data_IF_149514986738
#
_entry.id   IF_149514986738
#
_cell.length_a   1.000
_cell.length_b   1.000
_cell.length_c   1.000
_cell.angle_alpha   90.00
_cell.angle_beta   90.00
_cell.angle_gamma   90.00
#
_symmetry.space_group_name_H-M   'P 1'
#
loop_
_entity.id
_entity.type
_entity.pdbx_description
1 polymer ?
#
# COMPACT_ATOMS: atom_id res chain seq x y z
N UNK A 1 16.11 -14.86 10.63
CA UNK A 1 14.90 -14.00 10.37
C UNK A 1 14.71 -14.17 8.58
N UNK A 2 13.65 -15.07 8.38
CA UNK A 2 13.61 -15.40 6.96
C UNK A 2 13.15 -14.51 5.90
N UNK A 3 13.49 -13.59 6.23
CA UNK A 3 13.30 -12.01 5.14
C UNK A 3 14.39 -11.11 5.33
N UNK A 4 15.60 -11.83 5.82
CA UNK A 4 16.63 -10.51 5.80
C UNK A 4 17.30 -10.81 4.30
N UNK A 5 17.18 -9.75 3.71
CA UNK A 5 17.33 -9.45 2.44
C UNK A 5 16.01 -9.12 1.22
N UNK A 6 15.29 -8.90 2.18
CA UNK A 6 13.76 -8.43 1.30
C UNK A 6 13.70 -6.93 1.12
N UNK A 7 14.17 -5.93 0.21
CA UNK A 7 13.79 -5.09 -1.10
C UNK A 7 12.47 -4.61 -0.99
N UNK A 8 12.21 -3.00 -0.53
CA UNK A 8 11.07 -2.39 -0.87
C UNK A 8 10.99 -1.67 -2.07
N UNK A 9 10.49 -1.82 -2.89
CA UNK A 9 10.35 -1.14 -4.18
C UNK A 9 9.28 -0.42 -4.44
N UNK A 10 9.01 0.84 -4.42
CA UNK A 10 8.51 1.81 -4.86
C UNK A 10 8.33 1.29 -6.53
N UNK A 11 6.97 1.48 -7.61
CA UNK A 11 6.45 0.96 -8.52
C UNK A 11 5.18 1.51 -9.20
N UNK A 12 5.09 2.67 -10.13
CA UNK A 12 3.92 2.23 -10.26
C UNK A 12 2.85 1.20 -10.40
N UNK A 13 1.23 1.25 -10.26
CA UNK A 13 0.61 0.01 -10.93
C UNK A 13 0.39 0.14 -12.26
N UNK A 14 0.30 -1.54 -12.97
CA UNK A 14 -0.01 -1.51 -14.13
C UNK A 14 -1.71 -1.43 -14.31
N UNK A 15 -2.75 -1.79 -13.24
CA UNK A 15 -4.04 -1.89 -13.14
C UNK A 15 -4.49 -0.53 -13.13
N UNK A 16 -4.45 0.81 -13.30
CA UNK A 16 -4.75 2.26 -13.51
C UNK A 16 -4.58 3.54 -12.92
N UNK A 17 -4.69 4.14 -13.92
CA UNK A 17 -4.25 5.74 -13.32
C UNK A 17 -4.42 6.09 -11.73
N UNK A 18 -3.33 6.24 -11.44
CA UNK A 18 -3.32 6.48 -9.97
C UNK A 18 -3.08 5.58 -9.29
N UNK A 19 -2.93 4.51 -9.54
CA UNK A 19 -2.72 3.25 -8.03
C UNK A 19 -1.17 2.98 -7.95
N UNK A 20 -0.74 3.19 -7.31
CA UNK A 20 1.00 3.11 -6.44
C UNK A 20 0.93 1.55 -6.25
N UNK A 21 2.28 0.49 -6.19
CA UNK A 21 2.68 -0.33 -6.09
C UNK A 21 3.82 -0.18 -5.15
N UNK A 22 4.32 -0.90 -3.62
CA UNK A 22 5.35 -1.05 -3.38
C UNK A 22 5.10 -2.81 -3.36
N UNK A 23 6.31 -2.70 -4.12
CA UNK A 23 6.47 -4.41 -4.29
C UNK A 23 7.90 -4.67 -3.20
N UNK A 24 7.77 -6.14 -2.85
CA UNK A 24 8.14 -6.63 -1.88
C UNK A 24 9.47 -7.55 -2.74
N UNK A 25 10.58 -6.89 -3.01
CA UNK A 25 11.36 -8.15 -3.87
C UNK A 25 12.62 -8.95 -2.75
N UNK A 26 12.62 -10.27 -3.41
CA UNK A 26 13.53 -11.33 -2.27
C UNK A 26 14.88 -11.08 -3.35
N UNK A 27 16.13 -10.46 -3.50
CA UNK A 27 17.09 -10.88 -4.70
C UNK A 27 16.41 -10.05 -5.68
N UNK A 28 15.66 -11.01 -6.83
CA UNK A 28 15.34 -10.27 -7.96
C UNK A 28 13.76 -10.96 -8.70
N UNK A 29 13.17 -11.22 -7.25
CA UNK A 29 11.30 -12.55 -6.94
C UNK A 29 10.96 -11.20 -6.49
N UNK A 30 9.93 -10.50 -7.42
CA UNK A 30 8.65 -10.38 -6.55
C UNK A 30 8.12 -11.21 -5.34
N UNK A 31 8.17 -11.15 -4.25
CA UNK A 31 7.19 -12.36 -3.08
C UNK A 31 6.10 -11.72 -2.72
N UNK A 32 5.94 -10.01 -2.54
CA UNK A 32 4.72 -9.60 -2.12
C UNK A 32 4.27 -8.47 -3.27
N UNK A 33 3.50 -7.76 -3.05
CA UNK A 33 3.24 -6.80 -3.59
C UNK A 33 1.88 -5.77 -2.21
N UNK A 34 2.37 -4.78 -2.07
CA UNK A 34 0.88 -3.88 -1.60
C UNK A 34 0.40 -2.51 -2.54
N UNK A 35 -0.81 -2.83 -2.96
CA UNK A 35 -1.62 -2.07 -4.41
C UNK A 35 -2.22 -1.14 -3.70
N UNK A 36 -1.70 0.43 -3.42
CA UNK A 36 -2.68 1.61 -2.52
C UNK A 36 -2.89 2.80 -3.52
N UNK A 37 -3.18 3.43 -2.90
CA UNK A 37 -3.82 5.01 -3.53
C UNK A 37 -3.46 5.96 -3.13
N UNK A 38 -2.63 7.06 -2.93
CA UNK A 38 -2.73 8.05 -1.92
C UNK A 38 -3.19 9.71 -2.82
N UNK A 39 -3.01 10.15 -1.56
CA UNK A 39 -3.70 11.71 -2.59
C UNK A 39 -2.52 12.47 -1.43
N UNK A 40 -2.08 13.54 -1.50
CA UNK A 40 -0.68 14.01 -0.61
C UNK A 40 -1.62 15.64 -0.34
N UNK A 41 -2.80 15.57 -1.66
CA UNK A 41 -3.51 16.97 -0.94
C UNK A 41 -4.38 16.51 0.19
N UNK A 42 -5.46 15.71 0.26
CA UNK A 42 -5.91 15.04 1.21
C UNK A 42 -5.35 14.81 2.01
N UNK A 43 -4.11 14.60 2.42
CA UNK A 43 -3.82 13.68 3.19
C UNK A 43 -4.07 11.89 3.50
N UNK A 44 -4.96 11.30 2.46
CA UNK A 44 -5.74 10.39 2.30
C UNK A 44 -5.09 9.23 1.84
N UNK A 45 -4.97 7.92 2.37
CA UNK A 45 -4.75 6.98 1.88
C UNK A 45 -5.46 5.47 1.72
N UNK A 46 -5.34 4.51 0.60
CA UNK A 46 -6.06 3.77 0.45
C UNK A 46 -5.48 2.67 -0.01
N UNK A 47 -5.29 1.71 0.48
CA UNK A 47 -4.91 0.50 0.38
C UNK A 47 -6.13 -0.77 -0.01
N UNK A 48 -5.72 -0.78 -1.29
CA UNK A 48 -6.44 -1.59 -2.61
C UNK A 48 -6.31 -3.23 -2.49
N UNK A 49 -5.22 -3.63 -2.18
CA UNK A 49 -4.68 -4.67 -2.25
C UNK A 49 -3.19 -5.11 -1.98
N UNK A 50 -3.36 -6.25 -1.07
CA UNK A 50 -1.88 -6.84 -0.23
C UNK A 50 -2.02 -8.27 -0.36
N UNK A 51 -0.96 -8.68 -1.44
CA UNK A 51 -0.53 -10.15 -2.00
C UNK A 51 1.06 -10.27 -0.87
N UNK A 52 1.10 -11.25 -0.62
CA UNK A 52 2.33 -11.69 0.34
C UNK A 52 2.16 -13.29 -0.39
N UNK A 53 3.75 -13.87 -0.77
CA UNK A 53 3.53 -15.31 -1.04
C UNK A 53 3.54 -16.24 0.28
N UNK A 54 2.94 -17.52 0.05
CA UNK A 54 2.79 -18.16 1.43
C UNK A 54 4.13 -18.21 2.84
N UNK A 55 5.24 -18.30 2.02
CA UNK A 55 6.16 -18.60 3.40
C UNK A 55 6.30 -16.90 4.13
N UNK A 56 5.49 -16.06 3.40
CA UNK A 56 6.49 -14.50 3.83
C UNK A 56 4.80 -14.27 4.94
N UNK A 57 3.88 -15.02 4.25
CA UNK A 57 2.22 -14.13 5.01
C UNK A 57 2.24 -14.16 6.80
N UNK A 58 3.19 -14.91 7.40
CA UNK A 58 3.29 -14.59 8.98
C UNK A 58 4.72 -14.50 9.21
N UNK A 59 5.54 -14.36 8.67
CA UNK A 59 6.90 -13.29 9.12
C UNK A 59 7.09 -12.03 9.24
N UNK A 60 6.02 -11.45 9.28
CA UNK A 60 6.03 -9.74 9.51
C UNK A 60 6.58 -9.35 8.73
N UNK A 61 6.42 -9.69 7.16
CA UNK A 61 6.84 -8.75 6.49
C UNK A 61 5.61 -7.90 5.69
N UNK A 62 4.44 -8.61 5.96
CA UNK A 62 3.46 -7.43 5.47
C UNK A 62 3.55 -6.39 6.77
N UNK A 63 4.02 -6.57 7.73
CA UNK A 63 3.71 -5.17 8.90
C UNK A 63 4.60 -4.58 8.46
N UNK A 64 6.52 -4.80 7.83
CA UNK A 64 7.76 -4.63 7.52
C UNK A 64 7.29 -3.20 6.15
N UNK A 65 6.60 -3.80 5.31
CA UNK A 65 5.44 -3.39 4.48
C UNK A 65 4.73 -1.97 4.87
N UNK A 66 4.01 -2.29 5.51
CA UNK A 66 3.00 -1.11 5.72
C UNK A 66 3.69 -0.54 6.81
N UNK A 67 4.61 -0.36 7.85
CA UNK A 67 5.33 0.50 8.49
C UNK A 67 6.01 1.19 7.41
N UNK A 68 7.00 0.66 6.26
CA UNK A 68 7.82 1.53 5.02
C UNK A 68 6.90 2.02 4.58
N UNK A 69 5.28 1.99 4.43
CA UNK A 69 4.49 2.51 3.32
C UNK A 69 4.34 3.71 4.39
N UNK A 70 3.91 3.81 5.45
CA UNK A 70 3.14 4.84 6.54
C UNK A 70 5.10 5.91 6.77
N UNK A 71 5.56 5.42 7.03
CA UNK A 71 7.02 6.00 6.92
C UNK A 71 7.22 7.14 5.80
N UNK A 72 6.98 6.69 4.40
CA UNK A 72 7.30 7.65 3.43
C UNK A 72 5.80 8.30 3.61
N UNK A 73 4.69 8.12 3.75
CA UNK A 73 3.39 9.40 3.69
C UNK A 73 3.18 9.29 5.69
N UNK A 74 4.10 9.70 6.35
CA UNK A 74 3.88 10.10 7.76
C UNK A 74 2.75 10.71 7.89
N UNK A 75 1.66 11.91 7.41
CA UNK A 75 0.90 12.84 7.17
C UNK A 75 -0.28 11.92 6.93
N UNK A 76 -0.61 10.74 6.00
CA UNK A 76 -1.62 9.81 5.32
C UNK A 76 -2.22 9.59 6.30
N UNK A 77 -3.87 9.55 6.37
CA UNK A 77 -4.64 8.76 6.58
C UNK A 77 -4.73 7.62 6.08
N UNK A 78 -4.71 6.17 6.29
CA UNK A 78 -4.60 5.04 5.72
C UNK A 78 -6.32 4.15 5.84
N UNK A 79 -6.62 4.14 5.17
CA UNK A 79 -7.56 2.88 5.04
C UNK A 79 -7.36 1.69 4.27
N UNK A 80 -8.72 1.02 4.13
CA UNK A 80 -8.43 -0.30 3.40
C UNK A 80 -9.74 -0.69 2.85
N UNK A 81 -9.84 -0.93 1.62
CA UNK A 81 -11.10 -1.72 0.76
C UNK A 81 -10.78 -3.29 1.15
N UNK A 82 -9.80 -3.85 1.41
CA UNK A 82 -9.94 -5.48 1.50
C UNK A 82 -10.70 -5.85 2.74
N UNK A 83 -11.33 -7.25 2.69
CA UNK A 83 -12.02 -7.87 3.74
C UNK A 83 -11.68 -8.84 4.06
N UNK A 84 -10.57 -9.52 3.29
CA UNK A 84 -10.11 -10.93 3.30
C UNK A 84 -9.38 -11.00 5.10
N UNK A 85 -9.44 -12.64 5.42
CA UNK A 85 -9.37 -12.92 6.83
C UNK A 85 -7.74 -12.44 7.18
N UNK A 86 -6.62 -13.24 6.14
CA UNK A 86 -5.48 -12.62 6.25
C UNK A 86 -5.25 -11.54 6.40
N UNK A 87 -5.32 -10.63 5.61
CA UNK A 87 -4.88 -8.78 5.38
C UNK A 87 -5.73 -8.60 6.57
N UNK A 88 -6.95 -8.74 7.05
CA UNK A 88 -7.44 -8.55 8.43
C UNK A 88 -6.65 -8.22 9.35
N UNK A 89 -6.09 -9.45 9.83
CA UNK A 89 -5.03 -9.50 11.12
C UNK A 89 -4.45 -8.71 11.28
N UNK A 90 -3.26 -8.49 9.70
CA UNK A 90 -2.17 -7.40 9.40
C UNK A 90 -3.09 -5.98 9.61
N UNK A 91 -4.14 -5.71 9.52
CA UNK A 91 -4.46 -4.25 8.84
C UNK A 91 -4.84 -3.80 10.53
N UNK A 92 -5.65 -4.53 11.13
CA UNK A 92 -5.99 -4.40 12.45
C UNK A 92 -4.62 -4.19 13.38
N UNK A 93 -3.94 -4.68 13.38
CA UNK A 93 -2.63 -5.00 13.77
C UNK A 93 -1.91 -3.40 13.76
N UNK A 94 -2.06 -2.98 12.19
CA UNK A 94 -1.24 -1.57 11.77
C UNK A 94 -2.31 -0.72 11.96
N UNK A 95 -3.38 -0.45 12.82
CA UNK A 95 -4.53 0.22 12.91
C UNK A 95 -5.41 0.78 11.76
N UNK A 96 -5.47 0.08 10.43
CA UNK A 96 -5.84 0.22 9.02
C UNK A 96 -7.17 0.29 9.16
N UNK A 97 -8.37 1.32 9.46
CA UNK A 97 -9.32 1.00 9.33
C UNK A 97 -10.04 0.82 7.41
N UNK A 98 -11.06 -0.03 7.29
CA UNK A 98 -12.23 -0.02 6.30
C UNK A 98 -12.20 1.38 5.97
N UNK A 99 -12.54 1.38 4.11
CA UNK A 99 -12.35 2.34 4.21
C UNK A 99 -14.10 1.91 3.53
N UNK A 100 -14.52 3.27 4.11
CA UNK A 100 -16.60 3.53 3.09
C UNK A 100 -16.60 2.93 1.97
N UNK A 101 -17.52 2.21 1.25
CA UNK A 101 -17.87 2.26 0.25
C UNK A 101 -17.54 3.15 -0.62
N UNK A 102 -16.56 3.64 -2.01
CA UNK A 102 -16.82 4.25 -2.71
C UNK A 102 -15.64 5.89 -1.86
N UNK A 103 -15.36 5.41 -1.03
CA UNK A 103 -14.47 6.77 -0.43
C UNK A 103 -13.16 6.74 -1.24
N UNK A 104 -13.11 7.65 -2.62
CA UNK A 104 -12.23 8.56 -3.48
C UNK A 104 -12.22 10.02 -2.74
N UNK A 105 -10.94 10.06 -2.67
CA UNK A 105 -10.68 11.76 -2.53
C UNK A 105 -11.11 12.27 -3.95
N UNK A 106 -11.72 13.18 -3.80
CA UNK A 106 -11.57 14.49 -5.19
C UNK A 106 -10.90 14.53 -6.12
N UNK A 107 -10.04 14.45 -5.67
CA UNK A 107 -8.75 14.31 -5.91
C UNK A 107 -8.06 13.26 -7.11
N UNK A 108 -8.68 11.64 -6.25
CA UNK A 108 -8.19 10.55 -6.79
C UNK A 108 -9.22 10.45 -8.32
N UNK A 109 -10.18 11.01 -8.31
CA UNK A 109 -11.24 11.42 -9.45
C UNK A 109 -10.70 11.77 -10.72
N UNK A 110 -9.78 12.94 -10.46
CA UNK A 110 -9.36 14.00 -11.33
C UNK A 110 -7.83 13.58 -11.52
N UNK A 111 -6.99 12.22 -11.79
CA UNK A 111 -5.92 12.17 -12.67
C UNK A 111 -5.56 12.67 -13.76
N UNK A 112 -5.72 14.27 -13.54
CA UNK A 112 -5.10 15.41 -14.27
C UNK A 112 -4.27 16.06 -13.72
N UNK A 113 -2.63 15.57 -13.99
CA UNK A 113 -1.61 16.12 -13.74
C UNK A 113 -1.12 17.59 -13.53
N UNK A 114 -1.53 17.67 -12.26
CA UNK A 114 -0.21 19.06 -12.12
C UNK A 114 0.69 18.67 -11.78
N UNK A 115 1.92 18.52 -12.61
CA UNK A 115 3.52 18.50 -12.54
C UNK A 115 3.73 20.31 -12.56
N UNK A 116 4.14 20.55 -11.28
CA UNK A 116 4.98 21.95 -10.94
C UNK A 116 5.03 22.95 -11.94
N UNK A 117 5.13 23.85 -11.62
CA UNK A 117 5.77 24.79 -12.41
C UNK A 117 5.33 26.67 -11.96
N UNK A 118 6.28 26.98 -11.40
CA UNK A 118 6.54 28.56 -11.15
C UNK A 118 6.11 29.39 -9.96
#
# INVERSE_FOLDING_TARGET
MAYRGIELQWSSSPRGAGEECLLLVHIRKVVGRVTYRACDTCAEGVITDVVLDEPFRDSGLGTRALSHLRSRYPDVAWRTTLDNRLTRALLRRMCIPRAPAGAKCFHAHNGVVDAAGG
#
